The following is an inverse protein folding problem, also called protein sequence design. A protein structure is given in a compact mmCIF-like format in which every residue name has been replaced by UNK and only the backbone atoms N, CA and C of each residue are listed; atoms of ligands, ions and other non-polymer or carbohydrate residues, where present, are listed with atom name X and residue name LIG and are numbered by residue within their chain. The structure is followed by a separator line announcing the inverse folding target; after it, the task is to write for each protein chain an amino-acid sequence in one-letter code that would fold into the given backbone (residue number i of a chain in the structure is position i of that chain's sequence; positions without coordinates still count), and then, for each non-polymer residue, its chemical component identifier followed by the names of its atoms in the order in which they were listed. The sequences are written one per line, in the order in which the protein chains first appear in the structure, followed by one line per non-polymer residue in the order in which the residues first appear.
data_IF_544658408863
#
_entry.id   IF_544658408863
#
_cell.length_a   1.000
_cell.length_b   1.000
_cell.length_c   1.000
_cell.angle_alpha   90.00
_cell.angle_beta   90.00
_cell.angle_gamma   90.00
#
_symmetry.space_group_name_H-M   'P 1'
#
loop_
_entity.id
_entity.type
_entity.pdbx_description
1 polymer ?
#
# COMPACT_ATOMS: atom_id res chain seq x y z
N UNK A 1 3.46 10.74 -13.72
CA UNK A 1 4.59 10.91 -13.21
C UNK A 1 4.66 10.29 -11.99
N UNK A 2 4.98 9.03 -11.18
CA UNK A 2 4.84 8.72 -9.67
C UNK A 2 5.47 9.55 -8.78
N UNK A 3 4.47 9.85 -7.80
CA UNK A 3 4.96 11.10 -6.62
C UNK A 3 6.50 10.53 -6.19
N UNK A 4 7.16 11.45 -5.88
CA UNK A 4 8.54 11.26 -4.69
C UNK A 4 8.19 10.41 -3.17
N UNK A 5 6.78 10.65 -2.74
CA UNK A 5 6.46 10.13 -1.61
C UNK A 5 5.72 9.95 -1.85
N UNK A 6 4.99 8.70 -1.04
CA UNK A 6 3.28 8.25 -0.61
C UNK A 6 3.13 8.46 0.83
N UNK A 7 2.35 9.03 1.63
CA UNK A 7 1.07 8.78 2.47
C UNK A 7 0.53 7.92 2.45
N UNK A 8 0.42 6.66 3.32
CA UNK A 8 -0.29 5.66 3.26
C UNK A 8 -0.91 5.88 4.51
N UNK A 9 -2.31 5.92 5.16
CA UNK A 9 -3.13 6.13 6.35
C UNK A 9 -4.22 4.91 6.01
N UNK A 10 -3.82 4.12 7.26
CA UNK A 10 -5.02 3.19 7.79
C UNK A 10 -5.91 2.96 8.89
N UNK A 11 -6.94 3.07 8.55
CA UNK A 11 -8.17 3.43 9.89
C UNK A 11 -8.35 2.04 10.01
N UNK A 12 -8.35 1.51 11.16
CA UNK A 12 -9.11 0.29 11.62
C UNK A 12 -10.70 1.03 12.16
N UNK A 13 -11.78 0.10 11.29
CA UNK A 13 -13.45 0.41 11.79
C UNK A 13 -13.74 -0.98 12.19
N UNK A 14 -15.11 -0.23 12.33
CA UNK A 14 -15.98 -1.26 13.18
C UNK A 14 -16.62 -1.95 11.94
N UNK A 15 -16.88 -3.19 11.49
CA UNK A 15 -17.14 -3.39 10.30
C UNK A 15 -19.10 -2.93 10.16
N UNK A 16 -19.79 -2.57 10.85
CA UNK A 16 -21.01 -2.30 10.95
C UNK A 16 -20.69 -0.57 10.81
N UNK A 17 -19.97 0.41 11.21
CA UNK A 17 -19.98 1.55 10.18
C UNK A 17 -18.67 1.89 9.57
N UNK A 18 -18.38 1.02 8.58
CA UNK A 18 -17.68 1.10 7.38
C UNK A 18 -18.11 1.86 6.54
N UNK A 19 -19.29 2.13 6.00
CA UNK A 19 -19.91 3.31 5.25
C UNK A 19 -20.16 4.53 5.39
N UNK A 20 -19.88 4.62 7.06
CA UNK A 20 -20.22 6.20 7.79
C UNK A 20 -18.78 6.63 8.09
N UNK A 21 -17.73 5.47 8.26
CA UNK A 21 -16.68 6.21 8.46
C UNK A 21 -15.79 6.18 6.85
N UNK A 22 -15.94 5.74 5.87
CA UNK A 22 -15.98 6.46 4.68
C UNK A 22 -16.52 7.72 4.19
N UNK A 23 -17.94 8.04 4.81
CA UNK A 23 -18.31 8.89 4.33
C UNK A 23 -17.61 10.46 5.18
N UNK A 24 -17.49 10.28 6.46
CA UNK A 24 -16.38 10.71 7.29
C UNK A 24 -15.31 11.14 6.74
N UNK A 25 -14.54 10.31 6.22
CA UNK A 25 -13.06 10.45 5.83
C UNK A 25 -12.90 11.32 4.46
N UNK A 26 -13.92 11.14 3.35
CA UNK A 26 -13.92 11.47 2.07
C UNK A 26 -14.53 13.14 2.40
N UNK A 27 -15.26 13.36 3.32
CA UNK A 27 -16.27 14.78 4.23
C UNK A 27 -15.16 15.58 4.69
N UNK A 28 -13.99 15.10 5.37
CA UNK A 28 -12.62 15.72 6.08
C UNK A 28 -12.09 17.19 5.03
N UNK A 29 -11.53 18.00 6.17
CA UNK A 29 -11.66 19.28 5.08
C UNK A 29 -9.89 19.66 5.73
N UNK A 30 -8.57 19.88 4.83
CA UNK A 30 -8.86 20.17 3.48
C UNK A 30 -8.98 18.37 2.94
N UNK A 31 -9.83 18.30 1.85
CA UNK A 31 -9.84 17.37 0.88
C UNK A 31 -8.47 17.13 -0.12
N UNK A 32 -7.91 16.32 0.47
CA UNK A 32 -6.75 15.71 -0.41
C UNK A 32 -6.96 15.54 -1.84
N UNK A 33 -6.16 16.28 -2.77
CA UNK A 33 -5.97 16.23 -4.40
C UNK A 33 -5.37 14.91 -4.54
N UNK A 34 -5.25 14.28 -5.51
CA UNK A 34 -4.55 12.82 -6.04
C UNK A 34 -4.97 11.75 -4.58
N UNK A 35 -5.53 11.92 -3.45
CA UNK A 35 -5.70 11.15 -2.48
C UNK A 35 -6.96 10.13 -3.09
N UNK A 36 -6.42 8.97 -2.67
CA UNK A 36 -7.53 7.17 -3.05
C UNK A 36 -7.68 7.12 -1.76
N UNK A 37 -8.89 6.51 -1.67
CA UNK A 37 -9.59 5.91 -0.51
C UNK A 37 -10.03 4.44 -1.43
N UNK A 38 -9.52 3.26 0.09
CA UNK A 38 -9.63 1.96 -0.22
C UNK A 38 -10.50 1.35 0.79
N UNK A 39 -11.12 0.07 0.87
CA UNK A 39 -11.89 -0.41 1.41
C UNK A 39 -10.91 -2.01 1.18
N UNK A 40 -10.44 -2.50 2.82
CA UNK A 40 -10.28 -3.87 2.52
C UNK A 40 -11.03 -5.22 2.76
N UNK A 41 -10.46 -5.78 2.04
CA UNK A 41 -11.43 -6.83 1.46
C UNK A 41 -11.57 -8.12 2.56
N UNK A 42 -10.57 -8.23 3.47
CA UNK A 42 -10.51 -9.10 4.20
C UNK A 42 -10.97 -8.53 5.78
N UNK A 43 -9.86 -7.70 6.27
CA UNK A 43 -10.21 -6.99 7.57
C UNK A 43 -11.12 -5.53 7.22
N UNK A 44 -11.81 -5.13 8.08
CA UNK A 44 -12.58 -3.75 8.16
C UNK A 44 -11.45 -3.12 8.81
N UNK A 45 -10.66 -2.53 7.87
CA UNK A 45 -9.97 -1.01 7.53
C UNK A 45 -9.84 -0.30 6.52
N UNK A 46 -10.00 1.08 6.43
CA UNK A 46 -9.97 1.91 4.99
C UNK A 46 -8.53 2.36 4.87
N UNK A 47 -8.16 2.46 3.97
CA UNK A 47 -6.40 2.89 3.19
C UNK A 47 -6.69 4.10 2.55
N UNK A 48 -6.22 4.83 2.98
CA UNK A 48 -5.74 6.03 2.32
C UNK A 48 -4.59 5.67 1.47
N UNK A 49 -4.34 6.29 -0.13
CA UNK A 49 -2.73 6.41 -0.79
C UNK A 49 -3.09 7.80 -1.07
N UNK A 50 -2.41 8.60 -0.47
CA UNK A 50 -2.04 10.43 -1.07
C UNK A 50 -0.06 10.34 -1.36
N UNK A 51 -0.36 10.73 -2.55
CA UNK A 51 1.13 11.34 -3.23
C UNK A 51 1.15 12.33 -2.22
N UNK A 52 3.10 12.93 -2.21
CA UNK A 52 3.02 13.54 -1.87
C UNK A 52 4.67 14.27 -2.51
N UNK A 53 4.50 15.52 -3.02
CA UNK A 53 5.54 16.17 -3.49
C UNK A 53 6.77 16.42 -2.71
N UNK A 54 6.82 16.91 -1.35
CA UNK A 54 7.50 16.73 -0.10
C UNK A 54 7.20 16.31 1.30
N UNK A 55 7.54 16.16 2.16
CA UNK A 55 7.11 16.25 3.74
C UNK A 55 6.45 17.30 4.05
N UNK A 56 6.77 18.77 3.29
CA UNK A 56 6.10 19.86 4.13
C UNK A 56 4.55 20.11 3.81
N UNK A 57 3.93 19.15 3.25
CA UNK A 57 2.49 18.75 2.71
C UNK A 57 1.73 18.35 4.27
N UNK A 58 2.63 17.48 4.65
CA UNK A 58 2.09 16.75 5.82
C UNK A 58 1.20 17.94 7.26
N UNK A 59 1.97 19.03 7.20
CA UNK A 59 1.17 20.00 8.16
C UNK A 59 -0.06 20.48 7.59
N UNK A 60 -0.87 20.33 5.97
CA UNK A 60 -1.70 20.35 5.31
C UNK A 60 -3.18 19.68 5.37
N UNK A 61 -2.50 17.94 5.87
CA UNK A 61 -3.39 16.92 6.10
C UNK A 61 -3.58 17.08 7.56
N UNK A 62 -2.43 17.42 8.83
CA UNK A 62 -2.73 17.01 9.87
C UNK A 62 -4.33 17.90 10.67
N UNK A 63 -4.23 19.20 9.86
CA UNK A 63 -5.70 19.91 9.96
C UNK A 63 -7.15 18.96 10.48
N UNK A 64 -6.88 18.68 9.12
CA UNK A 64 -8.37 17.46 8.44
C UNK A 64 -8.48 16.23 9.27
N UNK A 65 -6.94 15.56 9.73
CA UNK A 65 -7.24 14.53 10.75
C UNK A 65 -7.79 14.71 12.03
N UNK A 66 -7.27 15.98 12.49
CA UNK A 66 -7.38 16.43 13.68
C UNK A 66 -8.95 17.12 14.00
N UNK A 67 -9.76 17.39 12.80
CA UNK A 67 -10.84 17.34 12.56
C UNK A 67 -11.92 16.69 12.18
N UNK A 68 -11.22 15.24 11.54
CA UNK A 68 -12.34 14.41 11.71
C UNK A 68 -12.28 13.47 12.74
N UNK A 69 -11.22 13.42 13.33
CA UNK A 69 -10.54 12.71 14.48
C UNK A 69 -12.13 12.00 15.37
N UNK A 70 -12.60 13.29 15.95
CA UNK A 70 -13.71 13.08 16.85
C UNK A 70 -14.55 12.16 16.51
N UNK A 71 -15.21 12.86 15.10
CA UNK A 71 -16.67 11.68 14.70
C UNK A 71 -16.07 10.58 13.88
N UNK A 72 -14.60 10.18 14.07
CA UNK A 72 -14.03 9.11 13.32
C UNK A 72 -14.05 7.85 14.69
N UNK A 73 -13.64 8.53 15.98
CA UNK A 73 -13.49 7.95 17.06
C UNK A 73 -14.34 6.94 17.44
N UNK A 74 -16.00 7.28 17.22
CA UNK A 74 -16.72 5.91 17.60
C UNK A 74 -17.23 5.29 16.85
N UNK A 75 -16.14 5.49 14.98
CA UNK A 75 -16.31 4.47 14.24
C UNK A 75 -15.05 3.56 14.15
N UNK A 76 -13.98 3.59 14.90
CA UNK A 76 -13.11 2.73 14.38
C UNK A 76 -12.81 1.97 15.58
N UNK A 77 -12.12 1.19 15.53
CA UNK A 77 -11.52 -0.32 16.12
C UNK A 77 -10.16 -0.17 16.69
N UNK A 78 -9.31 0.94 16.52
CA UNK A 78 -7.96 1.32 16.80
C UNK A 78 -7.64 2.72 16.27
N UNK A 79 -6.63 3.25 16.40
CA UNK A 79 -5.75 4.00 16.18
C UNK A 79 -5.46 4.06 14.55
N UNK A 80 -5.50 5.25 14.14
CA UNK A 80 -4.80 5.91 12.83
C UNK A 80 -3.68 5.09 12.28
N UNK A 81 -3.22 4.66 11.80
CA UNK A 81 -1.83 4.10 11.34
C UNK A 81 -1.64 5.28 10.11
N UNK A 82 0.08 5.46 10.23
CA UNK A 82 0.05 6.26 8.72
C UNK A 82 1.53 5.97 8.89
N UNK A 83 1.65 6.41 7.84
CA UNK A 83 3.55 6.08 7.59
C UNK A 83 3.56 6.78 6.02
N UNK A 84 4.82 7.43 5.87
CA UNK A 84 5.15 7.79 4.60
C UNK A 84 6.83 7.36 3.89
N UNK A 85 6.38 7.08 2.99
CA UNK A 85 7.66 5.93 1.82
C UNK A 85 7.97 6.92 0.82
N UNK A 86 9.25 6.65 0.59
CA UNK A 86 9.35 7.06 -0.76
C UNK A 86 9.51 6.16 -1.80
N UNK A 87 9.52 6.91 -2.98
CA UNK A 87 9.46 6.18 -4.20
C UNK A 87 10.77 5.38 -4.53
N UNK A 88 10.59 4.21 -4.78
CA UNK A 88 12.18 3.48 -5.46
C UNK A 88 11.72 3.13 -7.00
N UNK A 89 11.21 2.07 -7.23
CA UNK A 89 10.92 1.96 -8.51
C UNK A 89 9.91 1.14 -8.59
N UNK A 90 9.36 1.06 -10.58
CA UNK A 90 7.75 1.06 -10.89
C UNK A 90 8.10 -0.32 -11.75
N UNK A 91 8.43 -1.80 -11.54
CA UNK A 91 8.70 -2.55 -12.79
C UNK A 91 7.06 -2.52 -13.66
N UNK A 92 5.96 -2.07 -12.75
CA UNK A 92 4.55 -2.08 -13.80
C UNK A 92 4.06 -0.11 -13.17
N UNK A 93 4.88 0.66 -14.26
CA UNK A 93 4.39 2.22 -13.74
C UNK A 93 3.34 2.04 -14.22
N UNK A 94 2.71 3.33 -13.80
CA UNK A 94 1.56 4.06 -13.63
C UNK A 94 1.60 5.11 -14.88
N UNK A 95 0.14 5.49 -15.24
CA UNK A 95 0.41 6.98 -16.16
C UNK A 95 0.34 7.89 -14.96
N UNK A 96 -0.62 7.99 -13.80
CA UNK A 96 -0.55 8.58 -12.69
C UNK A 96 0.21 8.60 -11.66
N UNK A 97 -0.04 8.76 -10.56
CA UNK A 97 0.60 9.10 -9.24
C UNK A 97 0.28 7.79 -8.52
N UNK A 98 -0.87 7.13 -8.77
CA UNK A 98 -1.15 5.80 -7.93
C UNK A 98 -1.89 4.99 -9.14
N UNK A 99 -1.74 3.46 -9.26
CA UNK A 99 -3.29 2.55 -9.57
C UNK A 99 -4.10 3.49 -9.91
N UNK A 100 -4.25 3.08 -11.08
CA UNK A 100 -6.45 3.39 -11.28
C UNK A 100 -7.46 2.50 -11.49
N UNK A 101 -6.59 1.00 -10.67
CA UNK A 101 -7.09 -0.10 -10.67
C UNK A 101 -8.09 -0.49 -9.49
N UNK A 102 -9.04 -1.09 -9.74
CA UNK A 102 -10.47 -1.10 -8.83
C UNK A 102 -9.79 -1.58 -7.24
N UNK A 103 -8.63 -2.74 -7.59
CA UNK A 103 -8.11 -3.39 -6.25
C UNK A 103 -6.46 -2.73 -6.17
N UNK A 104 -6.61 -3.01 -5.34
CA UNK A 104 -4.76 -2.43 -4.46
C UNK A 104 -4.67 -3.62 -3.79
N UNK A 105 -3.11 -4.10 -3.69
CA UNK A 105 -2.80 -5.30 -3.00
C UNK A 105 -1.03 -4.23 -2.15
N UNK A 106 -1.12 -4.46 -1.25
CA UNK A 106 -0.47 -3.42 -0.46
C UNK A 106 0.54 -5.05 0.19
N UNK A 107 1.72 -5.13 0.11
CA UNK A 107 3.05 -6.14 0.47
C UNK A 107 4.08 -5.62 1.43
N UNK A 108 4.34 -5.80 2.21
CA UNK A 108 5.81 -4.95 3.31
C UNK A 108 7.02 -5.95 3.21
N UNK A 109 7.92 -5.48 3.09
CA UNK A 109 8.96 -6.92 3.18
C UNK A 109 10.15 -5.97 3.77
N UNK A 110 10.82 -6.33 5.28
CA UNK A 110 12.06 -5.91 5.19
C UNK A 110 12.94 -6.56 4.67
N UNK A 111 13.92 -6.03 4.31
CA UNK A 111 15.34 -6.56 4.01
C UNK A 111 16.33 -6.28 5.04
N UNK A 112 17.42 -7.58 5.36
CA UNK A 112 18.32 -7.30 6.01
C UNK A 112 19.53 -6.18 5.33
N UNK A 113 20.04 -5.09 6.17
CA UNK A 113 20.56 -3.74 5.76
C UNK A 113 22.34 -4.96 5.05
N UNK A 114 22.81 -5.77 6.05
CA UNK A 114 24.20 -6.27 5.32
C UNK A 114 24.10 -6.83 3.20
N UNK A 115 22.61 -7.13 2.98
CA UNK A 115 23.18 -7.91 2.09
C UNK A 115 21.35 -7.17 1.26
N UNK A 116 21.27 -6.15 1.31
CA UNK A 116 20.29 -5.05 0.63
C UNK A 116 20.92 -4.92 -0.67
N UNK A 117 22.24 -4.74 -0.94
CA UNK A 117 22.76 -4.84 -2.20
C UNK A 117 22.41 -6.07 -3.42
N UNK A 118 22.64 -7.17 -2.82
CA UNK A 118 22.41 -8.37 -3.50
C UNK A 118 20.95 -8.57 -3.58
N UNK A 119 20.08 -8.07 -2.61
CA UNK A 119 19.01 -8.36 -2.99
C UNK A 119 18.11 -7.71 -4.20
N UNK A 120 18.68 -5.99 -4.40
CA UNK A 120 18.15 -5.20 -5.54
C UNK A 120 18.55 -5.36 -6.48
N UNK A 121 19.48 -6.33 -6.58
CA UNK A 121 20.02 -6.96 -7.90
C UNK A 121 19.26 -8.40 -8.44
N UNK A 122 19.31 -8.93 -7.05
CA UNK A 122 18.22 -10.83 -7.32
C UNK A 122 17.24 -10.41 -7.44
N UNK A 123 16.37 -9.13 -7.01
CA UNK A 123 15.35 -9.35 -7.16
C UNK A 123 14.18 -8.99 -8.37
N UNK A 124 15.43 -7.94 -8.79
CA UNK A 124 15.19 -7.75 -10.89
C UNK A 124 15.22 -9.22 -11.63
N UNK A 125 15.98 -10.52 -11.48
CA UNK A 125 15.67 -11.50 -12.51
C UNK A 125 14.58 -12.19 -11.82
N UNK A 126 14.27 -12.22 -10.59
CA UNK A 126 13.07 -12.87 -9.75
C UNK A 126 11.95 -12.21 -10.02
N UNK A 127 11.74 -11.44 -8.81
CA UNK A 127 10.11 -10.96 -8.58
C UNK A 127 9.71 -9.79 -9.53
N UNK A 128 10.59 -8.96 -9.94
CA UNK A 128 10.09 -8.30 -11.08
C UNK A 128 10.00 -9.04 -12.65
N UNK A 129 10.89 -9.86 -12.76
CA UNK A 129 10.53 -10.71 -13.67
C UNK A 129 9.67 -11.49 -14.06
N UNK A 130 8.74 -12.28 -12.42
CA UNK A 130 7.54 -12.62 -12.39
C UNK A 130 6.30 -11.88 -12.85
N UNK A 131 6.65 -10.52 -11.99
CA UNK A 131 5.64 -9.44 -12.28
C UNK A 131 5.06 -8.50 -13.53
N UNK A 132 6.32 -8.97 -14.48
CA UNK A 132 6.16 -8.53 -15.51
C UNK A 132 5.57 -9.68 -16.91
N UNK A 133 5.73 -10.92 -16.28
CA UNK A 133 4.93 -11.93 -16.99
C UNK A 133 3.65 -11.87 -16.81
N UNK A 134 2.88 -11.86 -15.62
CA UNK A 134 1.59 -11.62 -15.39
C UNK A 134 0.95 -10.49 -15.92
N UNK A 135 -0.27 -11.17 -16.96
CA UNK A 135 -0.72 -10.08 -16.95
C UNK A 135 -2.15 -9.78 -15.96
N UNK A 136 -2.19 -10.08 -14.77
CA UNK A 136 -3.03 -10.26 -14.15
C UNK A 136 -2.88 -8.82 -13.19
N UNK A 137 -1.52 -8.44 -12.96
CA UNK A 137 -0.73 -7.32 -12.48
C UNK A 137 -0.51 -6.01 -13.65
N UNK A 138 -1.58 -4.93 -13.48
CA UNK A 138 -1.04 -3.79 -13.94
C UNK A 138 -0.79 -2.74 -13.90
N UNK A 139 -0.15 -2.92 -12.50
CA UNK A 139 0.73 -1.49 -11.67
C UNK A 139 1.76 -2.60 -10.64
N UNK A 140 2.50 -1.97 -10.23
CA UNK A 140 3.31 -2.64 -9.73
C UNK A 140 4.51 -1.49 -9.20
N UNK A 141 4.48 -1.08 -7.73
CA UNK A 141 5.32 -0.09 -7.26
C UNK A 141 6.10 -0.57 -6.10
N UNK A 142 7.25 0.30 -5.82
CA UNK A 142 7.90 -0.20 -4.96
C UNK A 142 8.56 1.17 -4.23
N UNK A 143 7.84 1.31 -3.24
CA UNK A 143 8.69 2.45 -1.82
C UNK A 143 9.30 1.74 -0.70
N UNK A 144 10.04 2.66 -0.27
CA UNK A 144 10.68 2.29 1.21
C UNK A 144 10.07 3.15 2.44
N UNK A 145 10.34 2.93 3.37
CA UNK A 145 10.11 3.33 4.48
C UNK A 145 10.93 4.68 4.92
N UNK A 146 10.24 5.89 5.10
CA UNK A 146 11.07 7.11 5.58
C UNK A 146 10.31 7.60 7.24
N UNK A 147 9.21 7.49 7.27
CA UNK A 147 8.79 7.70 8.61
C UNK A 147 7.42 6.92 9.08
N UNK A 148 7.99 5.40 9.34
CA UNK A 148 7.25 4.29 9.82
C UNK A 148 7.18 3.43 11.04
N UNK A 149 6.34 2.98 11.73
CA UNK A 149 6.89 2.16 13.08
C UNK A 149 7.56 0.38 11.94
N UNK A 150 7.07 0.38 10.83
CA UNK A 150 7.57 -1.02 10.24
C UNK A 150 8.84 -0.54 9.20
N UNK A 151 10.00 -1.00 9.44
CA UNK A 151 10.57 -0.60 8.56
C UNK A 151 10.68 -1.61 7.08
N UNK A 152 11.35 -0.70 6.21
CA UNK A 152 11.16 -2.00 4.76
C UNK A 152 10.73 -1.35 3.60
N UNK A 153 11.00 -2.27 2.47
CA UNK A 153 9.92 -1.83 1.44
C UNK A 153 8.19 -2.02 1.23
N UNK A 154 7.74 -1.47 0.97
CA UNK A 154 6.21 -1.68 0.29
C UNK A 154 5.95 -1.76 -1.13
N UNK A 155 5.29 -2.55 -1.57
CA UNK A 155 4.70 -2.64 -2.92
C UNK A 155 3.15 -2.38 -2.52
N UNK A 156 2.85 -1.47 -3.47
CA UNK A 156 1.64 -1.23 -4.09
C UNK A 156 1.71 -2.07 -5.37
N UNK A 157 0.73 -2.84 -5.88
CA UNK A 157 0.57 -3.99 -6.74
C UNK A 157 -1.71 -3.62 -6.98
N UNK A 158 -1.52 -3.14 -8.36
CA UNK A 158 -2.56 -2.66 -8.83
C UNK A 158 -3.53 -3.49 -9.96
N UNK A 159 -4.42 -4.51 -9.99
CA UNK A 159 -4.99 -4.76 -10.35
C UNK A 159 -6.86 -4.70 -11.01
N UNK A 160 -6.96 -5.36 -11.83
CA UNK A 160 -8.41 -5.67 -12.18
C UNK A 160 -9.05 -6.69 -12.47
N UNK A 161 -8.82 -8.15 -12.40
CA UNK A 161 -9.86 -9.16 -11.28
C UNK A 161 -10.38 -9.27 -10.49
N UNK A 162 -10.91 -10.42 -10.13
CA UNK A 162 -11.80 -10.39 -8.80
C UNK A 162 -10.34 -11.04 -7.64
N UNK A 163 -10.18 -10.71 -6.38
CA UNK A 163 -9.19 -11.32 -5.67
C UNK A 163 -8.66 -12.45 -5.68
N UNK A 164 -9.75 -13.53 -5.97
CA UNK A 164 -9.55 -14.62 -5.56
C UNK A 164 -8.74 -15.14 -7.30
N UNK A 165 -9.11 -14.87 -8.22
CA UNK A 165 -8.27 -14.74 -9.64
C UNK A 165 -6.77 -14.32 -9.45
N UNK A 166 -6.57 -13.39 -8.70
CA UNK A 166 -5.46 -12.66 -8.21
C UNK A 166 -4.11 -13.02 -7.55
N UNK A 167 -4.91 -13.54 -6.21
CA UNK A 167 -4.28 -14.59 -5.13
C UNK A 167 -3.06 -15.08 -6.51
N UNK A 168 -3.94 -16.22 -6.84
CA UNK A 168 -2.81 -16.97 -7.72
C UNK A 168 -1.50 -16.84 -8.52
N UNK A 169 -1.63 -15.46 -8.66
CA UNK A 169 -0.34 -15.17 -9.50
C UNK A 169 0.97 -15.28 -8.33
N UNK A 170 0.56 -14.99 -7.04
CA UNK A 170 2.07 -15.30 -6.31
C UNK A 170 1.63 -16.77 -5.36
N UNK A 171 0.85 -17.82 -5.90
CA UNK A 171 0.81 -18.90 -5.19
C UNK A 171 1.93 -20.14 -6.63
N UNK A 172 2.09 -19.55 -7.59
CA UNK A 172 3.06 -20.50 -8.08
C UNK A 172 3.97 -21.25 -7.81
N UNK A 173 4.82 -22.26 -8.45
CA UNK A 173 5.77 -22.65 -7.55
C UNK A 173 7.36 -22.11 -7.96
N UNK A 174 7.11 -21.65 -9.06
CA UNK A 174 8.33 -20.58 -9.29
C UNK A 174 8.41 -19.35 -7.79
N UNK A 175 7.08 -19.06 -7.43
CA UNK A 175 6.89 -17.80 -6.81
C UNK A 175 7.71 -17.96 -5.53
N UNK A 176 7.02 -19.57 -4.93
CA UNK A 176 7.01 -20.02 -4.02
C UNK A 176 8.42 -20.35 -3.71
N UNK A 177 9.22 -20.78 -4.53
CA UNK A 177 10.59 -21.14 -4.70
C UNK A 177 11.60 -19.75 -4.75
N UNK A 178 11.35 -18.85 -5.05
CA UNK A 178 11.16 -17.36 -5.45
C UNK A 178 11.36 -16.93 -3.86
N UNK A 179 10.05 -16.75 -3.05
CA UNK A 179 10.48 -17.14 -1.63
C UNK A 179 10.99 -17.46 -0.68
N UNK A 180 11.52 -18.89 -1.13
CA UNK A 180 12.18 -20.11 -0.40
C UNK A 180 13.47 -19.20 -0.29
N UNK A 181 13.65 -18.66 -1.96
CA UNK A 181 15.35 -18.34 -1.31
C UNK A 181 15.64 -16.83 -1.06
N UNK A 182 14.27 -16.19 -1.14
CA UNK A 182 14.06 -14.59 -0.32
C UNK A 182 14.16 -14.73 0.87
N UNK A 183 13.85 -15.79 1.44
CA UNK A 183 14.04 -16.19 3.37
C UNK A 183 14.75 -17.36 3.63
N UNK A 184 15.92 -17.47 4.43
CA UNK A 184 16.31 -16.52 5.07
C UNK A 184 17.16 -15.54 5.06
N UNK A 185 17.43 -15.70 3.01
CA UNK A 185 18.84 -15.15 2.66
C UNK A 185 18.89 -13.56 2.78
N UNK A 186 17.52 -13.01 2.53
CA UNK A 186 17.52 -11.17 2.47
C UNK A 186 16.08 -10.87 3.15
N UNK A 187 15.44 -11.73 3.51
CA UNK A 187 14.30 -10.99 4.56
C UNK A 187 14.35 -11.32 6.01
N UNK A 188 13.49 -10.37 6.86
CA UNK A 188 13.67 -10.81 8.23
C UNK A 188 12.42 -12.03 8.35
N UNK A 189 12.26 -12.47 9.65
CA UNK A 189 11.31 -13.43 10.22
C UNK A 189 10.34 -12.57 10.50
N UNK A 190 10.74 -11.18 10.73
CA UNK A 190 9.65 -10.11 10.83
C UNK A 190 9.00 -9.30 9.71
N UNK A 191 7.53 -9.05 9.46
CA UNK A 191 6.87 -8.18 8.72
C UNK A 191 6.54 -9.18 7.43
N UNK A 192 5.92 -10.18 7.11
CA UNK A 192 5.18 -9.67 5.88
C UNK A 192 3.65 -9.78 6.32
N UNK A 193 3.60 -8.34 6.18
CA UNK A 193 1.94 -7.89 5.83
C UNK A 193 1.43 -7.97 4.25
N UNK A 194 0.50 -8.35 4.34
CA UNK A 194 0.05 -8.46 2.37
C UNK A 194 -1.61 -7.87 2.94
N UNK A 195 -2.07 -7.13 2.49
CA UNK A 195 -3.52 -6.72 1.95
C UNK A 195 -3.89 -6.96 1.27
N UNK A 196 -5.32 -6.84 0.46
CA UNK A 196 -5.96 -6.75 -0.57
C UNK A 196 -7.64 -5.33 0.04
N UNK A 197 -7.24 -4.42 -0.91
CA UNK A 197 -8.11 -3.19 -0.81
C UNK A 197 -8.69 -3.03 -1.85
N UNK A 198 -10.44 -2.56 -1.65
CA UNK A 198 -10.90 -2.58 -2.81
C UNK A 198 -11.36 -0.91 -2.88
N UNK A 199 -11.07 -0.13 -3.76
CA UNK A 199 -11.14 1.45 -4.62
C UNK A 199 -12.76 1.69 -4.20
N UNK A 200 -13.03 2.47 -3.16
CA UNK A 200 -14.30 3.39 -2.87
C UNK A 200 -14.28 4.71 -3.64
N UNK A 201 -15.59 4.19 -4.75
CA UNK A 201 -16.29 5.73 -5.51
C UNK A 201 -15.92 6.89 -4.99
N UNK A 202 -14.99 7.73 -5.51
CA UNK A 202 -15.13 9.82 -5.16
C UNK A 202 -16.45 9.71 -5.20
N UNK A 203 -17.09 10.86 -3.87
CA UNK A 203 -18.06 11.84 -3.82
C UNK A 203 -18.34 12.28 -4.71
#
# INVERSE_FOLDING_TARGET
MTSPLLLVTEIPVDPAETAEAISVWQSRTPVVDGAVLYRGTEASTLLELTPLSDLAQLDDFTAGWREAAPTLAPLSTGDVRRQVLEFVEAPKPVAGELPDTPYVQLRHVEVKPPVKGDYLDWRVDTIFAEVHKSERIEAFLAYHSVLSTEPGVMFVSGFSCEPEAYLPTFASERYAEIARQAHPRFVTDEGLYTRIYRRVDAR
#
